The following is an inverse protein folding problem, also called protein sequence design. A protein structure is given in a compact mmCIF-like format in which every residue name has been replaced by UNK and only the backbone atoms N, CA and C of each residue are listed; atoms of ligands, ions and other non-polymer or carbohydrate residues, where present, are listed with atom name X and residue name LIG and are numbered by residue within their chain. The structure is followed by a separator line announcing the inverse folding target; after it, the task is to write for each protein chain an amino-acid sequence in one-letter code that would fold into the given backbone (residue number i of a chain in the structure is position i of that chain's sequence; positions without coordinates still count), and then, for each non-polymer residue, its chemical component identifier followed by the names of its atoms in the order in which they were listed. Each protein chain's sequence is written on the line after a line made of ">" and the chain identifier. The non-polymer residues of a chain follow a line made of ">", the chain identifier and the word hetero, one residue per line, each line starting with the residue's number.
data_IF_609347884436
#
_entry.id   IF_609347884436
#
_cell.length_a   1.000
_cell.length_b   1.000
_cell.length_c   1.000
_cell.angle_alpha   90.00
_cell.angle_beta   90.00
_cell.angle_gamma   90.00
#
_symmetry.space_group_name_H-M   'P 1'
#
loop_
_entity.id
_entity.type
_entity.pdbx_description
1 polymer ?
#
# COMPACT_ATOMS: atom_id res chain seq x y z
N UNK A 1 -13.34 9.77 -11.94
CA UNK A 1 -13.65 9.17 -10.98
C UNK A 1 -13.33 8.07 -10.80
N UNK A 2 -12.37 8.11 -9.65
CA UNK A 2 -12.02 6.95 -9.26
C UNK A 2 -12.33 6.26 -7.61
N UNK A 3 -14.11 6.50 -7.59
CA UNK A 3 -13.61 5.64 -6.18
C UNK A 3 -14.15 4.18 -6.25
N UNK A 4 -13.56 3.77 -6.97
CA UNK A 4 -13.63 2.18 -7.04
C UNK A 4 -12.93 1.99 -5.41
N UNK A 5 -13.84 1.18 -4.70
CA UNK A 5 -13.56 0.45 -3.79
C UNK A 5 -11.91 -0.85 -4.21
N UNK A 6 -11.21 -0.89 -3.34
CA UNK A 6 -9.77 -1.53 -3.29
C UNK A 6 -9.49 -2.50 -1.42
N UNK A 7 -9.13 -3.39 -1.93
CA UNK A 7 -8.71 -3.95 -0.31
C UNK A 7 -7.51 -4.62 -0.46
N UNK A 8 -6.70 -5.43 0.62
CA UNK A 8 -5.42 -5.45 0.57
C UNK A 8 -5.57 -7.05 0.58
N UNK A 9 -5.20 -7.72 -0.35
CA UNK A 9 -5.09 -9.22 -0.05
C UNK A 9 -4.70 -10.04 1.05
N UNK A 10 -5.53 -10.48 1.38
CA UNK A 10 -5.23 -11.37 2.96
C UNK A 10 -3.78 -12.06 2.45
N UNK A 11 -3.03 -12.47 3.58
CA UNK A 11 -1.64 -12.86 3.66
C UNK A 11 -0.82 -11.97 3.53
N UNK A 12 -0.64 -10.88 2.77
CA UNK A 12 0.51 -10.35 2.48
C UNK A 12 0.45 -8.93 3.58
N UNK A 13 1.66 -9.24 4.35
CA UNK A 13 1.59 -8.41 5.48
C UNK A 13 3.12 -7.49 5.81
N UNK A 14 2.91 -6.11 6.60
CA UNK A 14 4.38 -5.56 6.38
C UNK A 14 5.34 -5.59 7.34
N UNK A 15 6.37 -6.03 7.57
CA UNK A 15 7.19 -6.23 8.36
C UNK A 15 8.51 -5.63 7.49
N UNK A 16 9.42 -5.07 8.99
CA UNK A 16 10.13 -4.74 8.94
C UNK A 16 11.37 -5.62 9.13
N UNK A 17 12.42 -5.69 8.29
CA UNK A 17 13.37 -6.26 8.29
C UNK A 17 15.12 -5.32 7.72
N UNK A 18 15.66 -5.63 8.80
CA UNK A 18 17.19 -5.21 8.89
C UNK A 18 16.74 -3.20 8.71
N UNK A 19 15.65 -3.15 9.22
CA UNK A 19 15.38 -1.52 8.98
C UNK A 19 14.37 -1.22 7.76
N UNK A 20 13.98 -1.99 7.13
CA UNK A 20 13.28 -1.69 5.50
C UNK A 20 12.09 -2.42 6.02
N UNK A 21 11.02 -1.39 5.67
CA UNK A 21 9.75 -1.66 5.49
C UNK A 21 9.41 -2.70 4.44
N UNK A 22 8.85 -3.75 4.44
CA UNK A 22 8.38 -4.67 3.08
C UNK A 22 7.17 -5.54 3.41
N UNK A 23 6.51 -5.33 2.34
CA UNK A 23 5.35 -6.86 2.41
C UNK A 23 5.98 -8.12 1.96
N UNK A 24 5.55 -9.25 2.99
CA UNK A 24 5.76 -10.70 3.01
C UNK A 24 4.66 -11.22 2.18
N UNK A 25 4.54 -11.90 1.76
CA UNK A 25 3.30 -13.32 1.38
C UNK A 25 3.17 -14.12 2.50
N UNK A 26 2.44 -13.99 3.41
CA UNK A 26 2.64 -15.35 4.71
C UNK A 26 1.48 -16.13 4.10
N UNK A 27 1.57 -16.90 4.05
CA UNK A 27 0.24 -17.90 3.40
C UNK A 27 0.80 -19.08 4.68
N UNK A 28 -0.64 -20.01 4.52
CA UNK A 28 -0.27 -20.94 5.42
C UNK A 28 0.37 -22.24 5.47
N UNK A 29 0.84 -21.98 3.88
CA UNK A 29 1.97 -23.35 3.60
C UNK A 29 3.05 -22.72 3.61
N UNK A 30 3.20 -21.39 3.03
CA UNK A 30 4.23 -21.35 2.40
C UNK A 30 4.60 -19.52 2.06
N UNK A 31 6.05 -19.01 2.58
CA UNK A 31 6.38 -18.16 2.76
C UNK A 31 7.00 -18.22 1.60
N UNK A 32 6.55 -16.98 0.49
CA UNK A 32 7.32 -16.36 -0.49
C UNK A 32 7.74 -15.32 -0.69
N UNK A 33 9.52 -15.87 -0.38
CA UNK A 33 10.72 -14.56 -0.03
C UNK A 33 10.29 -13.69 -1.02
N UNK A 34 10.05 -14.87 -2.34
CA UNK A 34 10.93 -14.21 -3.91
C UNK A 34 9.73 -13.07 -4.32
N UNK A 35 8.65 -12.73 -3.30
CA UNK A 35 7.44 -11.83 -3.40
C UNK A 35 7.77 -10.65 -2.43
N UNK A 36 9.30 -9.77 -1.74
CA UNK A 36 8.84 -9.55 -1.48
C UNK A 36 9.15 -7.68 -1.93
N UNK A 37 8.48 -7.08 -1.24
CA UNK A 37 8.47 -5.72 -2.36
C UNK A 37 8.28 -4.70 -0.85
N UNK A 38 9.65 -3.97 -1.65
CA UNK A 38 9.94 -2.87 -0.85
C UNK A 38 9.23 -2.00 -0.57
N UNK A 39 8.70 -0.94 0.72
CA UNK A 39 8.23 0.06 0.94
C UNK A 39 9.10 1.01 1.12
N UNK A 40 9.08 2.27 0.98
CA UNK A 40 9.48 3.99 1.40
C UNK A 40 8.44 3.75 2.91
N UNK A 41 8.75 5.25 3.78
CA UNK A 41 8.35 5.35 4.23
C UNK A 41 7.02 5.55 4.44
N UNK A 42 6.86 6.88 3.72
CA UNK A 42 4.77 6.70 2.92
C UNK A 42 4.32 6.00 2.79
N UNK A 43 4.87 4.80 1.59
CA UNK A 43 4.08 3.52 1.53
C UNK A 43 3.58 2.72 2.27
N UNK A 44 4.67 2.28 3.53
CA UNK A 44 4.26 2.04 4.48
C UNK A 44 3.39 2.11 5.31
N UNK A 45 3.18 4.05 5.76
CA UNK A 45 2.45 4.07 6.56
C UNK A 45 0.92 4.45 5.77
N UNK A 46 1.02 4.28 4.65
CA UNK A 46 -0.73 4.17 3.77
C UNK A 46 -0.93 2.92 4.01
N UNK A 47 -0.02 1.75 4.00
CA UNK A 47 -0.14 0.48 3.87
C UNK A 47 -0.67 0.08 5.50
N UNK A 48 0.03 0.61 6.50
CA UNK A 48 -0.74 0.64 7.89
C UNK A 48 -2.31 1.09 8.11
N UNK A 49 -2.11 1.98 7.33
CA UNK A 49 -3.90 2.66 7.63
C UNK A 49 -5.11 2.21 7.25
N UNK A 50 -4.39 1.18 5.96
CA UNK A 50 -5.77 0.59 4.93
C UNK A 50 -5.68 -0.87 4.94
N UNK A 51 -4.73 -1.69 5.78
CA UNK A 51 -4.68 -2.71 5.92
C UNK A 51 -5.72 -3.45 6.72
N UNK A 52 -6.37 -5.07 6.17
CA UNK A 52 -8.01 -5.32 6.51
C UNK A 52 -8.68 -4.86 6.00
N UNK A 53 -9.05 -3.35 5.58
CA UNK A 53 -9.98 -2.56 5.46
C UNK A 53 -10.03 -2.63 3.88
N UNK A 54 -11.17 -2.02 3.14
CA UNK A 54 -11.50 -1.01 2.00
C UNK A 54 -11.47 0.07 1.76
N UNK A 55 -10.79 0.68 0.70
CA UNK A 55 -10.05 1.89 0.55
C UNK A 55 -10.24 2.26 -0.85
N UNK A 56 -10.25 3.73 -0.63
CA UNK A 56 -10.34 4.63 -2.40
C UNK A 56 -8.81 4.78 -2.69
N UNK A 57 -8.74 5.46 -3.84
CA UNK A 57 -7.84 6.39 -4.11
C UNK A 57 -7.21 7.39 -3.30
N UNK A 58 -9.45 8.26 -3.34
CA UNK A 58 -9.58 8.97 -1.98
C UNK A 58 -8.59 9.08 -1.20
N UNK A 59 -9.04 8.18 -0.44
CA UNK A 59 -8.86 7.72 0.81
C UNK A 59 -7.31 7.43 1.18
N UNK A 60 -6.34 6.99 0.07
CA UNK A 60 -4.97 7.31 -0.02
C UNK A 60 -4.41 8.84 0.06
N UNK A 61 -5.56 9.34 -1.04
CA UNK A 61 -4.56 10.72 -1.11
C UNK A 61 -5.08 11.95 0.61
N UNK A 62 -6.26 11.51 1.05
CA UNK A 62 -6.16 12.58 2.08
C UNK A 62 -5.26 12.21 3.40
N UNK A 63 -5.43 10.30 3.46
CA UNK A 63 -3.99 10.41 3.80
C UNK A 63 -2.42 11.08 4.17
N UNK A 64 -2.43 10.94 2.60
CA UNK A 64 -1.04 11.71 1.96
C UNK A 64 -1.10 13.02 2.35
N UNK A 65 -1.86 13.43 2.23
CA UNK A 65 -2.07 15.09 2.12
C UNK A 65 -1.98 15.24 4.31
N UNK A 66 -2.35 14.51 5.08
CA UNK A 66 -3.00 14.88 6.61
C UNK A 66 -1.39 14.59 7.27
N UNK A 67 -0.27 13.56 6.60
CA UNK A 67 0.84 13.33 7.61
C UNK A 67 1.45 13.50 6.78
N UNK A 68 2.03 14.39 5.31
CA UNK A 68 3.09 14.75 4.55
C UNK A 68 3.27 16.35 4.32
N UNK A 69 1.63 16.64 4.15
CA UNK A 69 1.63 17.91 3.82
C UNK A 69 1.68 18.11 2.67
N UNK A 70 1.93 17.41 1.56
CA UNK A 70 1.72 17.55 0.04
C UNK A 70 0.36 18.00 -0.62
N UNK A 71 0.63 19.01 -1.46
CA UNK A 71 -0.64 19.42 -2.28
C UNK A 71 -1.41 18.66 -3.28
N UNK A 72 -2.49 18.73 -3.23
CA UNK A 72 -3.46 17.81 -3.60
C UNK A 72 -3.00 17.26 -4.94
N UNK A 73 -2.47 17.76 -5.65
CA UNK A 73 -2.16 17.67 -7.58
C UNK A 73 -1.31 16.36 -7.49
N UNK A 74 -0.37 16.75 -6.60
CA UNK A 74 1.06 15.85 -5.98
C UNK A 74 0.91 14.95 -5.70
N UNK A 75 -0.10 14.73 -4.45
CA UNK A 75 -1.06 13.42 -3.63
C UNK A 75 -1.83 12.64 -4.62
N UNK A 76 -2.55 13.22 -5.46
CA UNK A 76 -2.80 12.20 -6.51
C UNK A 76 -2.46 11.42 -7.52
N UNK A 77 -1.22 12.35 -8.28
CA UNK A 77 -0.43 11.65 -8.90
C UNK A 77 0.22 10.45 -8.53
N UNK A 78 0.87 11.01 -7.33
CA UNK A 78 1.88 10.07 -6.34
C UNK A 78 0.93 8.46 -6.17
N UNK A 79 -0.14 8.74 -5.38
CA UNK A 79 -1.26 7.81 -5.37
C UNK A 79 -1.29 6.83 -6.27
N UNK A 80 -1.90 7.58 -7.60
CA UNK A 80 -2.16 7.22 -8.84
C UNK A 80 -1.08 5.73 -9.05
N UNK A 81 0.19 6.33 -8.67
CA UNK A 81 0.94 5.06 -9.42
C UNK A 81 1.51 4.71 -8.19
N UNK A 82 1.13 5.15 -7.05
CA UNK A 82 1.51 3.87 -6.00
C UNK A 82 0.32 3.00 -6.12
N UNK A 83 -0.92 2.81 -6.40
CA UNK A 83 -2.41 1.61 -6.45
C UNK A 83 -1.81 1.09 -7.38
N UNK A 84 -1.55 1.83 -9.08
CA UNK A 84 -0.65 0.49 -10.31
C UNK A 84 0.22 -0.19 -9.66
N UNK A 85 1.36 0.35 -8.76
CA UNK A 85 2.37 -0.95 -8.47
C UNK A 85 1.78 -1.61 -7.47
N UNK A 86 0.95 -1.26 -6.76
CA UNK A 86 0.43 -2.21 -5.80
C UNK A 86 -0.43 -3.12 -6.81
N UNK A 87 -1.36 -2.84 -7.76
CA UNK A 87 -2.12 -3.73 -8.69
C UNK A 87 -1.22 -4.78 -9.65
N UNK A 88 -0.26 -4.33 -9.95
CA UNK A 88 0.83 -5.09 -10.49
C UNK A 88 1.04 -5.94 -9.80
N UNK A 89 1.83 -5.43 -8.22
CA UNK A 89 2.85 -6.51 -7.37
C UNK A 89 1.48 -7.70 -7.04
N UNK A 90 0.07 -7.43 -7.45
CA UNK A 90 -0.90 -8.25 -6.57
C UNK A 90 -0.70 -8.61 -4.98
N UNK A 91 -1.08 -7.45 -4.73
CA UNK A 91 -0.84 -6.90 -2.96
C UNK A 91 -2.33 -6.73 -2.84
N UNK A 92 -2.96 -5.87 -3.75
CA UNK A 92 -4.30 -5.34 -3.34
C UNK A 92 -5.43 -6.10 -4.28
N UNK A 93 -6.72 -5.34 -4.64
CA UNK A 93 -7.30 -5.70 -5.66
C UNK A 93 -8.59 -5.41 -4.94
#
# INVERSE_FOLDING_TARGET
>A
QNNKEMKTKVGFNLRQICGENVIIAEGEENIDFSNIISMNESSAYLWKKIQDKEFSEDDLVKLLIEEYEVDEVTAKSDISSLVKSWLNAGIIE
#
